data_IF_827551223695
#
_entry.id   IF_827551223695
#
_cell.length_a   1.000
_cell.length_b   1.000
_cell.length_c   1.000
_cell.angle_alpha   90.00
_cell.angle_beta   90.00
_cell.angle_gamma   90.00
#
_symmetry.space_group_name_H-M   'P 1'
#
loop_
_entity.id
_entity.type
_entity.pdbx_description
1 polymer ?
#
# COMPACT_ATOMS: atom_id res chain seq x y z
N UNK A 1 -5.94 -0.75 -5.86
CA UNK A 1 -5.78 0.18 -6.64
C UNK A 1 -6.24 0.53 -7.72
N UNK A 2 -7.38 -0.38 -7.94
CA UNK A 2 -8.23 -0.14 -9.14
C UNK A 2 -8.70 0.77 -10.01
N UNK A 3 -9.36 1.70 -9.24
CA UNK A 3 -9.79 3.35 -9.66
C UNK A 3 -8.39 3.98 -9.78
N UNK A 4 -7.46 4.22 -9.65
CA UNK A 4 -6.50 5.02 -9.64
C UNK A 4 -6.00 4.32 -11.27
N UNK A 5 -6.08 3.13 -11.18
CA UNK A 5 -5.26 2.65 -13.09
C UNK A 5 -6.30 3.18 -13.91
N UNK A 6 -7.98 3.09 -13.65
CA UNK A 6 -8.87 3.80 -14.36
C UNK A 6 -9.03 4.84 -14.63
N UNK A 7 -7.88 5.62 -13.79
CA UNK A 7 -8.05 7.24 -13.81
C UNK A 7 -6.30 7.62 -14.61
N UNK A 8 -5.75 6.59 -14.61
CA UNK A 8 -4.18 7.08 -15.23
C UNK A 8 -3.28 7.35 -14.76
N UNK A 9 -3.46 7.20 -12.94
CA UNK A 9 -2.64 7.90 -12.47
C UNK A 9 -1.38 7.11 -12.64
N UNK A 10 -0.36 7.98 -13.03
CA UNK A 10 1.20 7.21 -13.29
C UNK A 10 2.13 7.42 -12.27
N UNK A 11 2.29 8.47 -11.18
CA UNK A 11 3.02 8.65 -9.85
C UNK A 11 1.93 8.58 -8.49
N UNK A 12 2.11 7.75 -7.70
CA UNK A 12 1.62 7.77 -6.38
C UNK A 12 2.41 7.82 -5.25
N UNK A 13 1.74 8.68 -4.08
CA UNK A 13 2.21 8.30 -2.90
C UNK A 13 0.99 7.78 -1.85
N UNK A 14 1.30 6.42 -1.20
CA UNK A 14 0.01 5.86 -0.87
C UNK A 14 1.12 6.43 0.65
N UNK A 15 0.20 7.34 1.78
CA UNK A 15 0.09 7.00 2.82
C UNK A 15 -0.62 6.62 3.99
N UNK A 16 0.62 5.95 4.88
CA UNK A 16 -0.67 4.99 6.41
C UNK A 16 0.30 4.99 7.17
N UNK A 17 -1.00 4.68 8.29
CA UNK A 17 -0.55 5.18 9.91
C UNK A 17 0.02 3.58 10.49
N UNK A 18 -0.16 2.78 9.39
CA UNK A 18 0.56 1.03 9.62
C UNK A 18 1.94 1.08 9.91
N UNK A 19 2.80 0.74 10.49
CA UNK A 19 4.10 0.40 10.44
C UNK A 19 4.19 -0.89 10.09
N UNK A 20 3.24 -2.33 10.14
CA UNK A 20 3.63 -3.64 9.99
C UNK A 20 3.51 -3.73 8.30
N UNK A 21 2.94 -2.78 7.46
CA UNK A 21 2.34 -3.08 6.53
C UNK A 21 3.77 -2.76 5.22
N UNK A 22 5.06 -2.28 6.21
CA UNK A 22 6.28 -2.41 5.48
C UNK A 22 7.35 -3.64 5.94
N UNK A 23 7.10 -4.15 6.28
CA UNK A 23 7.59 -5.28 7.18
C UNK A 23 7.35 -7.06 6.25
N UNK A 24 5.57 -6.42 5.94
CA UNK A 24 5.18 -7.45 5.41
C UNK A 24 5.70 -7.39 3.90
N UNK A 25 6.08 -6.21 3.56
CA UNK A 25 6.55 -5.94 2.26
C UNK A 25 8.19 -6.61 2.07
N UNK A 26 8.53 -6.45 2.59
CA UNK A 26 9.84 -6.81 3.27
C UNK A 26 10.69 -8.11 3.17
N UNK A 27 9.38 -8.78 3.73
CA UNK A 27 9.92 -10.34 4.46
C UNK A 27 9.01 -10.81 4.26
N UNK A 28 7.86 -11.37 3.02
CA UNK A 28 6.71 -11.70 2.96
C UNK A 28 6.80 -13.47 3.43
N UNK A 29 8.40 -13.82 3.71
CA UNK A 29 8.40 -15.43 3.89
C UNK A 29 7.90 -15.70 5.62
N UNK A 30 7.93 -14.35 6.51
CA UNK A 30 7.40 -14.21 7.48
C UNK A 30 6.27 -14.62 7.99
N UNK A 31 5.22 -13.65 6.32
CA UNK A 31 3.98 -13.63 6.41
C UNK A 31 3.40 -14.76 5.93
N UNK A 32 3.52 -15.86 5.68
CA UNK A 32 2.90 -17.12 4.79
C UNK A 32 1.25 -16.42 4.44
N UNK A 33 0.71 -16.41 5.23
CA UNK A 33 -1.04 -16.86 5.80
C UNK A 33 -1.07 -15.30 4.24
N UNK A 34 -0.30 -14.30 4.20
CA UNK A 34 -0.53 -13.45 3.21
C UNK A 34 0.10 -13.05 2.07
N UNK A 35 0.34 -14.28 1.22
CA UNK A 35 1.75 -14.35 0.37
C UNK A 35 0.65 -13.97 -1.04
N UNK A 36 -0.43 -14.85 -1.27
CA UNK A 36 -1.79 -14.48 -2.33
C UNK A 36 -2.19 -12.87 -2.59
N UNK A 37 -2.28 -12.10 -1.25
CA UNK A 37 -2.64 -10.60 -0.62
C UNK A 37 -1.16 -9.87 -1.74
N UNK A 38 0.07 -10.53 -1.22
CA UNK A 38 1.11 -9.88 -1.51
C UNK A 38 1.37 -9.89 -3.05
N UNK A 39 1.43 -11.04 -3.77
CA UNK A 39 1.38 -11.12 -5.03
C UNK A 39 0.80 -10.35 -5.65
N UNK A 40 -0.62 -10.04 -5.09
CA UNK A 40 -1.42 -9.15 -5.83
C UNK A 40 -1.66 -8.16 -5.91
N UNK A 41 -0.90 -7.11 -4.60
CA UNK A 41 0.07 -5.92 -4.57
C UNK A 41 0.69 -5.60 -4.98
N UNK A 42 1.88 -6.43 -5.29
CA UNK A 42 3.41 -6.32 -6.02
C UNK A 42 2.36 -6.13 -8.03
N UNK A 43 1.69 -7.27 -8.26
CA UNK A 43 0.99 -6.85 -9.43
C UNK A 43 0.56 -5.36 -9.84
N UNK A 44 -0.17 -4.81 -8.09
CA UNK A 44 -1.22 -3.65 -8.47
C UNK A 44 -0.03 -2.63 -8.38
N UNK A 45 1.33 -2.83 -7.82
CA UNK A 45 2.05 -1.42 -7.66
C UNK A 45 3.02 -1.63 -9.69
N UNK A 46 3.01 -2.40 -9.98
CA UNK A 46 4.11 -2.48 -11.43
C UNK A 46 2.77 -1.69 -12.10
N UNK A 47 1.87 -1.06 -11.70
CA UNK A 47 1.32 -0.74 -13.21
C UNK A 47 1.04 1.05 -13.20
N UNK A 48 2.27 1.47 -11.67
CA UNK A 48 2.44 2.78 -11.54
C UNK A 48 3.81 3.05 -12.02
N UNK A 49 3.88 4.01 -12.81
CA UNK A 49 5.95 4.51 -13.32
C UNK A 49 6.66 4.84 -11.95
N UNK A 50 6.10 5.64 -11.05
CA UNK A 50 6.26 5.90 -9.95
C UNK A 50 5.82 5.78 -8.27
N UNK A 51 6.16 4.66 -7.47
CA UNK A 51 5.16 4.09 -6.39
C UNK A 51 5.91 4.59 -4.91
N UNK A 52 5.14 5.24 -3.87
CA UNK A 52 5.63 5.70 -2.87
C UNK A 52 4.90 5.33 -2.18
N UNK A 53 5.18 4.26 -0.62
CA UNK A 53 4.65 4.18 0.54
C UNK A 53 5.35 4.74 1.59
N UNK A 54 4.85 6.09 2.50
CA UNK A 54 5.33 6.64 3.49
C UNK A 54 4.08 6.38 4.86
N UNK A 55 4.79 5.96 6.39
CA UNK A 55 4.35 6.24 7.04
C UNK A 55 4.43 7.68 7.43
N UNK A 56 3.01 7.89 8.36
CA UNK A 56 2.58 8.96 8.77
C UNK A 56 2.20 9.08 10.11
N UNK A 57 2.16 9.73 11.37
CA UNK A 57 1.20 9.33 12.17
C UNK A 57 0.06 9.52 12.54
N UNK A 58 -1.16 7.91 12.98
CA UNK A 58 -2.41 7.76 12.80
C UNK A 58 -3.17 9.36 12.88
N UNK A 59 -2.52 9.92 13.96
CA UNK A 59 -2.98 11.56 14.41
C UNK A 59 -2.94 12.54 13.00
N UNK A 60 -2.52 12.20 12.08
CA UNK A 60 -2.61 12.43 10.47
C UNK A 60 -3.26 11.96 9.57
N UNK A 61 -3.35 10.79 10.09
CA UNK A 61 -4.35 10.21 9.17
C UNK A 61 -6.05 9.76 9.32
N UNK A 62 -6.14 10.87 9.71
CA UNK A 62 -7.96 11.38 10.18
C UNK A 62 -9.10 10.81 9.12
N UNK A 63 -8.66 11.19 7.72
CA UNK A 63 -9.82 10.81 7.09
C UNK A 63 -9.62 9.41 6.63
N UNK A 64 -8.45 8.76 6.63
CA UNK A 64 -8.48 7.33 6.42
C UNK A 64 -9.22 6.33 7.78
N UNK A 65 -8.75 6.91 9.09
CA UNK A 65 -9.12 6.76 10.25
C UNK A 65 -10.71 6.41 10.44
N UNK A 66 -11.44 7.35 9.90
CA UNK A 66 -12.92 7.80 10.43
C UNK A 66 -13.44 6.37 8.98
N UNK A 67 -12.96 5.90 8.12
CA UNK A 67 -13.49 4.97 7.21
C UNK A 67 -13.04 3.70 7.23
N UNK A 68 -12.02 3.14 8.52
CA UNK A 68 -11.75 2.09 8.56
C UNK A 68 -12.62 1.14 9.42
#
# INVERSE_FOLDING_TARGET
MECMKTLDFSYVVFAKDCSQLVKMVSSPGEWPAFATHMEEFQRSKSFFHSFKIQYIPRATNLVADKLA
#
